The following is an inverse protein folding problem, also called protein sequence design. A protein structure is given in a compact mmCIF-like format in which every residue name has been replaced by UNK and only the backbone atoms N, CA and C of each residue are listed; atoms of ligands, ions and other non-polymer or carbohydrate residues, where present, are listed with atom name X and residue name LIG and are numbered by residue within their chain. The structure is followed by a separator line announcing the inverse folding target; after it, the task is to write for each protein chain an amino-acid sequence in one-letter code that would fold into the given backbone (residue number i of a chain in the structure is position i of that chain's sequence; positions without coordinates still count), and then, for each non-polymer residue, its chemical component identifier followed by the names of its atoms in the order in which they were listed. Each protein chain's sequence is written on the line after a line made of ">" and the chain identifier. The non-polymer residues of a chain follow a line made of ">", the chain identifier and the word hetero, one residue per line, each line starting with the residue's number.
data_IF_200875138065
#
_entry.id   IF_200875138065
#
_cell.length_a   1.000
_cell.length_b   1.000
_cell.length_c   1.000
_cell.angle_alpha   90.00
_cell.angle_beta   90.00
_cell.angle_gamma   90.00
#
_symmetry.space_group_name_H-M   'P 1'
#
loop_
_entity.id
_entity.type
_entity.pdbx_description
1 polymer ?
#
# COMPACT_ATOMS: atom_id res chain seq x y z
N UNK A 1 72.55 4.78 7.37
CA UNK A 1 71.11 4.96 7.15
C UNK A 1 70.10 4.04 6.96
N UNK A 2 70.31 2.69 7.73
CA UNK A 2 69.94 1.32 7.31
C UNK A 2 69.25 0.98 9.08
N UNK A 3 70.00 1.81 9.97
CA UNK A 3 69.53 1.22 11.50
C UNK A 3 68.31 1.02 11.34
N UNK A 4 67.98 2.47 11.59
CA UNK A 4 66.61 3.25 11.86
C UNK A 4 65.38 2.84 10.91
N UNK A 5 65.13 2.11 10.04
CA UNK A 5 64.13 1.22 9.30
C UNK A 5 63.95 0.02 9.29
N UNK A 6 65.59 -0.90 10.35
CA UNK A 6 65.05 -2.21 10.93
C UNK A 6 64.53 -2.12 12.51
N UNK A 7 65.00 -1.33 12.90
CA UNK A 7 63.96 -0.96 14.46
C UNK A 7 62.60 -0.24 14.05
N UNK A 8 62.06 0.10 13.19
CA UNK A 8 61.02 0.43 13.10
C UNK A 8 60.14 -0.99 12.59
N UNK A 9 60.68 -1.33 11.86
CA UNK A 9 60.30 -2.69 11.48
C UNK A 9 59.76 -4.10 12.59
N UNK A 10 60.69 -3.96 13.27
CA UNK A 10 61.05 -4.37 14.26
C UNK A 10 59.68 -4.32 15.17
N UNK A 11 59.73 -2.86 15.69
CA UNK A 11 58.61 -2.56 16.48
C UNK A 11 56.98 -2.27 15.98
N UNK A 12 56.68 -2.37 14.89
CA UNK A 12 55.44 -2.71 13.79
C UNK A 12 55.30 -4.23 14.04
N UNK A 13 56.38 -5.03 14.02
CA UNK A 13 55.84 -7.00 14.04
C UNK A 13 55.57 -6.98 15.48
N UNK A 14 56.37 -6.41 16.59
CA UNK A 14 55.78 -6.12 18.15
C UNK A 14 54.73 -5.89 18.22
N UNK A 15 54.10 -4.82 18.01
CA UNK A 15 52.86 -3.87 17.95
C UNK A 15 51.73 -5.23 17.21
N UNK A 16 51.81 -5.57 16.37
CA UNK A 16 50.66 -6.78 15.61
C UNK A 16 51.11 -7.96 16.08
N UNK A 17 51.70 -8.46 16.62
CA UNK A 17 52.13 -9.66 17.37
C UNK A 17 51.10 -9.15 19.03
N UNK A 18 51.14 -8.05 19.60
CA UNK A 18 50.32 -7.65 20.94
C UNK A 18 48.95 -7.61 20.39
N UNK A 19 48.75 -7.00 19.62
CA UNK A 19 47.40 -7.06 18.68
C UNK A 19 46.68 -8.40 18.67
N UNK A 20 47.37 -9.50 18.05
CA UNK A 20 47.16 -10.67 17.96
C UNK A 20 46.58 -11.49 18.64
N UNK A 21 47.69 -11.38 19.79
CA UNK A 21 47.56 -11.91 21.33
C UNK A 21 46.44 -11.33 22.05
N UNK A 22 46.22 -9.69 21.75
CA UNK A 22 45.23 -9.49 22.79
C UNK A 22 44.19 -9.78 21.95
N UNK A 23 43.97 -10.03 20.78
CA UNK A 23 42.62 -10.58 19.84
C UNK A 23 42.32 -12.12 20.36
N UNK A 24 43.21 -13.10 20.32
CA UNK A 24 43.31 -14.68 21.05
C UNK A 24 43.02 -14.66 22.75
N UNK A 25 43.76 -13.40 23.43
CA UNK A 25 43.37 -14.02 24.81
C UNK A 25 41.82 -13.38 25.45
N UNK A 26 41.25 -12.13 24.20
CA UNK A 26 39.91 -11.54 24.17
C UNK A 26 38.76 -13.00 23.60
N UNK A 27 39.69 -13.92 22.62
CA UNK A 27 38.24 -15.06 22.42
C UNK A 27 38.65 -16.02 23.60
N UNK A 28 39.07 -15.95 24.86
CA UNK A 28 38.80 -17.10 25.22
C UNK A 28 37.91 -16.96 26.52
N UNK A 29 37.77 -15.35 26.93
CA UNK A 29 36.65 -15.08 28.03
C UNK A 29 35.58 -14.59 27.47
N UNK A 30 34.93 -14.74 26.38
CA UNK A 30 33.84 -14.47 26.11
C UNK A 30 32.56 -15.98 26.50
N UNK A 31 32.44 -16.62 27.32
CA UNK A 31 31.54 -16.97 28.12
C UNK A 31 30.29 -15.99 28.14
N UNK A 32 30.11 -14.66 26.91
CA UNK A 32 29.11 -14.01 27.04
C UNK A 32 27.54 -13.59 27.15
N UNK A 33 27.05 -12.75 27.64
CA UNK A 33 25.76 -12.40 27.92
C UNK A 33 24.98 -13.60 26.95
N UNK A 34 24.93 -14.38 25.86
CA UNK A 34 24.44 -15.10 25.54
C UNK A 34 23.69 -16.49 25.94
N UNK A 35 24.78 -17.43 26.87
CA UNK A 35 24.93 -18.24 27.64
C UNK A 35 24.40 -18.01 28.75
N UNK A 36 24.66 -16.17 29.30
CA UNK A 36 23.93 -16.32 30.86
C UNK A 36 22.39 -16.09 30.57
N UNK A 37 22.00 -15.27 29.37
CA UNK A 37 20.49 -15.20 29.23
C UNK A 37 19.55 -16.43 28.93
N UNK A 38 20.22 -17.49 27.68
CA UNK A 38 20.11 -18.70 27.92
C UNK A 38 19.26 -19.57 28.97
N UNK A 39 20.46 -19.29 29.80
CA UNK A 39 20.45 -20.21 31.57
C UNK A 39 19.67 -19.29 32.01
N UNK A 40 19.25 -18.23 32.33
CA UNK A 40 18.22 -17.57 33.10
C UNK A 40 16.62 -17.73 32.37
N UNK A 41 16.61 -17.94 31.35
CA UNK A 41 15.29 -18.38 30.79
C UNK A 41 14.64 -19.44 30.93
N UNK A 42 15.87 -20.57 30.87
CA UNK A 42 15.94 -22.01 31.38
C UNK A 42 15.38 -22.24 32.44
N UNK A 43 15.94 -21.21 33.89
CA UNK A 43 15.28 -21.34 35.33
C UNK A 43 13.90 -20.70 34.97
N UNK A 44 13.49 -19.74 34.51
CA UNK A 44 12.32 -19.06 34.28
C UNK A 44 10.96 -20.03 33.92
N UNK A 45 11.56 -20.72 32.84
CA UNK A 45 10.76 -21.48 31.85
C UNK A 45 10.22 -23.03 33.24
N UNK A 46 11.57 -23.16 33.74
CA UNK A 46 11.21 -24.22 35.07
C UNK A 46 10.47 -23.80 36.11
N UNK A 47 10.36 -22.32 36.15
CA UNK A 47 9.46 -22.08 37.63
C UNK A 47 8.30 -22.20 37.37
N UNK A 48 7.89 -21.34 36.03
CA UNK A 48 6.53 -21.30 35.56
C UNK A 48 5.82 -22.30 35.45
N UNK A 49 6.49 -23.24 34.44
CA UNK A 49 5.96 -24.70 34.24
C UNK A 49 5.85 -25.16 36.03
N UNK A 50 6.36 -25.38 36.83
CA UNK A 50 5.98 -25.76 38.05
C UNK A 50 4.90 -24.89 38.77
N UNK A 51 5.04 -23.91 38.54
CA UNK A 51 3.34 -23.21 39.03
C UNK A 51 2.29 -23.07 38.31
N UNK A 52 2.43 -23.70 37.23
CA UNK A 52 1.34 -23.75 36.12
C UNK A 52 0.86 -25.45 36.23
N UNK A 53 1.84 -26.10 36.86
CA UNK A 53 1.31 -27.63 36.88
C UNK A 53 0.69 -27.66 38.40
N UNK A 54 0.88 -26.25 39.16
CA UNK A 54 0.27 -27.03 40.07
C UNK A 54 -1.07 -26.19 40.39
N UNK A 55 -1.14 -25.02 40.05
CA UNK A 55 -2.21 -24.06 39.52
C UNK A 55 -2.19 -23.82 38.01
N UNK A 56 -2.58 -23.85 37.13
CA UNK A 56 -2.81 -24.10 35.49
C UNK A 56 -3.07 -22.07 35.31
N UNK A 57 -4.11 -21.60 36.25
CA UNK A 57 -4.45 -20.25 36.71
C UNK A 57 -3.28 -19.72 37.38
N UNK A 58 -2.22 -19.71 37.32
CA UNK A 58 -1.16 -19.22 38.52
C UNK A 58 -0.68 -17.45 37.41
N UNK A 59 -0.95 -16.46 37.98
CA UNK A 59 -0.78 -15.72 37.63
C UNK A 59 0.19 -14.86 36.69
N UNK A 60 1.55 -15.72 37.86
CA UNK A 60 2.87 -15.17 37.82
C UNK A 60 3.23 -16.36 36.87
N UNK A 61 2.91 -17.22 36.75
CA UNK A 61 3.21 -18.45 36.17
C UNK A 61 2.70 -18.38 34.89
N UNK A 62 1.66 -17.81 34.33
CA UNK A 62 1.24 -17.26 32.78
C UNK A 62 1.85 -15.78 32.70
N UNK A 63 2.09 -15.01 33.44
CA UNK A 63 3.05 -13.78 32.64
C UNK A 63 4.09 -14.19 32.48
N UNK A 64 4.91 -14.89 33.19
CA UNK A 64 6.71 -15.19 32.59
C UNK A 64 6.41 -16.49 31.23
N UNK A 65 5.89 -17.54 31.22
CA UNK A 65 5.29 -17.94 30.01
C UNK A 65 4.84 -17.31 28.85
N UNK A 66 4.33 -16.42 29.25
CA UNK A 66 3.52 -15.38 27.85
C UNK A 66 4.42 -14.59 27.85
N UNK A 67 5.67 -13.76 28.24
CA UNK A 67 6.74 -12.72 28.49
C UNK A 67 7.70 -14.06 27.45
N UNK A 68 7.70 -15.06 27.92
CA UNK A 68 8.55 -15.97 27.00
C UNK A 68 8.47 -16.21 25.84
N UNK A 69 6.82 -16.70 25.53
CA UNK A 69 6.60 -16.61 24.43
C UNK A 69 6.22 -15.69 22.67
N UNK A 70 6.24 -14.55 23.86
CA UNK A 70 5.84 -12.73 23.09
C UNK A 70 7.22 -12.19 22.72
N UNK A 71 8.57 -12.63 23.25
CA UNK A 71 9.90 -12.60 22.86
C UNK A 71 10.24 -13.60 21.95
N UNK A 72 9.81 -14.45 22.05
CA UNK A 72 10.04 -15.42 20.74
C UNK A 72 9.50 -15.02 19.82
N UNK A 73 9.00 -14.81 20.04
CA UNK A 73 7.79 -14.42 18.86
C UNK A 73 6.54 -15.72 18.60
N UNK A 74 6.41 -16.43 19.33
CA UNK A 74 5.63 -17.18 18.87
C UNK A 74 4.14 -17.21 19.59
N UNK A 75 3.35 -16.08 18.91
CA UNK A 75 2.34 -14.92 18.98
C UNK A 75 0.72 -16.31 19.08
N UNK A 76 0.90 -17.36 18.97
CA UNK A 76 -0.04 -18.32 18.88
C UNK A 76 -0.25 -18.74 20.31
N UNK A 77 0.95 -19.29 21.07
CA UNK A 77 1.22 -19.38 22.38
C UNK A 77 0.73 -18.16 23.50
N UNK A 78 1.63 -17.31 23.03
CA UNK A 78 1.59 -15.63 23.78
C UNK A 78 0.48 -15.35 23.69
N UNK A 79 -0.09 -15.34 22.39
CA UNK A 79 -1.98 -15.54 22.42
C UNK A 79 -2.42 -15.77 23.23
N UNK A 80 -2.67 -17.16 23.00
CA UNK A 80 -3.45 -18.17 23.80
C UNK A 80 -3.06 -17.78 25.78
N UNK A 81 -2.22 -17.83 26.13
CA UNK A 81 -1.50 -16.88 27.33
C UNK A 81 -1.80 -16.28 27.94
N UNK A 82 -1.23 -15.02 27.06
CA UNK A 82 -2.27 -13.57 28.08
C UNK A 82 -3.95 -13.66 27.56
N UNK A 83 -4.41 -14.00 26.97
CA UNK A 83 -5.97 -14.61 26.76
C UNK A 83 -6.57 -14.99 27.98
N UNK A 84 -5.79 -15.89 29.13
CA UNK A 84 -6.09 -16.57 30.08
C UNK A 84 -5.28 -15.32 31.34
N UNK A 85 -4.67 -14.60 30.66
CA UNK A 85 -3.82 -13.82 32.05
C UNK A 85 -4.56 -12.92 32.09
N UNK A 86 -5.12 -12.04 30.64
CA UNK A 86 -6.19 -10.99 31.00
C UNK A 86 -7.47 -11.13 31.97
N UNK A 87 -7.99 -12.55 31.49
CA UNK A 87 -9.27 -13.06 32.58
C UNK A 87 -9.39 -12.63 34.09
N UNK A 88 -7.74 -13.33 34.47
CA UNK A 88 -7.79 -12.98 35.78
C UNK A 88 -6.77 -11.32 36.42
N UNK A 89 -6.62 -10.95 35.28
CA UNK A 89 -5.36 -9.50 35.52
C UNK A 89 -6.28 -8.94 36.21
N UNK A 90 -7.49 -8.37 36.16
CA UNK A 90 -8.49 -7.41 36.63
C UNK A 90 -8.93 -7.70 38.45
N UNK A 91 -8.78 -9.16 38.71
CA UNK A 91 -9.12 -9.72 39.55
C UNK A 91 -7.72 -9.63 40.75
N UNK A 92 -6.73 -9.48 40.09
CA UNK A 92 -5.29 -9.43 40.68
C UNK A 92 -4.49 -8.65 40.46
N UNK A 93 -3.95 -7.81 41.69
CA UNK A 93 -2.47 -7.58 41.78
C UNK A 93 -1.23 -7.67 41.62
N UNK A 94 -1.21 -9.25 40.74
CA UNK A 94 0.12 -9.92 41.22
C UNK A 94 0.65 -9.59 39.69
N UNK A 95 -0.03 -9.00 38.49
CA UNK A 95 0.43 -8.27 37.31
C UNK A 95 0.41 -7.34 36.75
N UNK A 96 0.85 -6.33 35.50
CA UNK A 96 0.44 -5.79 35.53
C UNK A 96 -0.95 -5.59 34.16
N UNK A 97 -2.10 -4.97 34.65
CA UNK A 97 -2.93 -5.42 33.59
C UNK A 97 -3.04 -4.34 32.34
N UNK A 98 -2.39 -3.01 32.55
CA UNK A 98 -2.16 -2.86 31.10
C UNK A 98 -1.17 -3.47 29.84
N UNK A 99 0.20 -4.00 30.69
CA UNK A 99 0.92 -4.84 30.14
C UNK A 99 0.53 -5.86 29.52
N UNK A 100 -0.52 -6.72 30.36
CA UNK A 100 -0.98 -7.95 29.87
C UNK A 100 -1.81 -7.56 28.80
N UNK A 101 -2.81 -6.59 28.92
CA UNK A 101 -4.10 -6.43 27.58
C UNK A 101 -3.18 -5.72 26.35
N UNK A 102 -1.93 -4.54 26.85
CA UNK A 102 -0.91 -4.49 25.31
C UNK A 102 -0.30 -5.57 24.82
N UNK A 103 0.01 -6.73 25.33
CA UNK A 103 0.50 -8.05 24.84
C UNK A 103 -0.50 -8.91 24.39
N UNK A 104 -1.48 -8.56 24.60
CA UNK A 104 -2.27 -9.92 24.06
C UNK A 104 -3.04 -9.02 22.99
N UNK A 105 -3.31 -7.93 22.70
CA UNK A 105 -3.56 -7.44 21.59
C UNK A 105 -2.99 -6.91 21.07
N UNK A 106 -1.24 -7.10 20.73
CA UNK A 106 -0.50 -7.31 19.54
C UNK A 106 -0.30 -8.66 19.25
N UNK A 107 -0.46 -9.72 20.13
CA UNK A 107 -0.42 -10.99 19.71
C UNK A 107 -1.13 -11.50 18.95
N UNK A 108 -2.69 -11.00 19.44
CA UNK A 108 -3.91 -10.95 18.69
C UNK A 108 -3.71 -10.42 17.30
N UNK A 109 -3.20 -9.76 17.08
CA UNK A 109 -3.10 -8.76 15.70
C UNK A 109 -1.98 -9.46 14.95
N UNK A 110 -1.01 -10.02 15.53
CA UNK A 110 0.03 -11.05 14.59
C UNK A 110 -0.42 -12.22 14.26
N UNK A 111 -1.96 -12.76 14.75
CA UNK A 111 -2.87 -13.92 14.71
C UNK A 111 -3.31 -13.54 14.00
N UNK A 112 -3.83 -12.16 13.23
CA UNK A 112 -5.03 -11.67 12.45
C UNK A 112 -6.34 -12.05 13.05
N UNK A 113 -6.18 -11.81 14.58
CA UNK A 113 -7.16 -12.07 15.27
C UNK A 113 -7.81 -10.46 15.52
N UNK A 114 -8.33 -9.73 14.38
CA UNK A 114 -8.54 -8.69 15.08
C UNK A 114 -10.12 -7.82 15.83
N UNK A 115 -10.67 -8.58 16.19
CA UNK A 115 -11.78 -8.34 17.21
C UNK A 115 -11.18 -8.45 18.88
N UNK A 116 -10.55 -9.28 18.96
CA UNK A 116 -9.83 -9.80 19.81
C UNK A 116 -8.64 -8.58 20.42
N UNK A 117 -8.17 -8.56 19.14
CA UNK A 117 -6.72 -7.53 19.58
C UNK A 117 -7.44 -6.06 19.72
N UNK A 118 -8.58 -5.30 19.22
CA UNK A 118 -9.23 -4.31 19.36
C UNK A 118 -9.91 -4.14 20.92
N UNK A 119 -10.24 -5.61 21.67
CA UNK A 119 -10.67 -5.93 23.32
C UNK A 119 -9.79 -5.71 24.25
N UNK A 120 -8.30 -6.21 23.98
CA UNK A 120 -7.29 -5.93 24.39
C UNK A 120 -6.71 -4.61 24.70
N UNK A 121 -6.81 -4.02 23.31
CA UNK A 121 -6.20 -2.65 23.51
C UNK A 121 -7.21 -1.67 23.53
N UNK A 122 -8.22 -1.89 23.69
CA UNK A 122 -9.16 -0.88 24.76
C UNK A 122 -9.61 -1.34 25.79
N UNK A 123 -8.87 -2.54 26.26
CA UNK A 123 -8.71 -2.21 28.19
C UNK A 123 -7.48 -1.37 28.26
N UNK A 124 -6.09 -2.09 27.35
CA UNK A 124 -5.00 -0.84 27.98
C UNK A 124 -5.39 0.36 27.79
N UNK A 125 -5.97 1.13 26.71
CA UNK A 125 -6.40 2.33 26.26
C UNK A 125 -7.37 3.03 27.56
N UNK A 126 -7.78 2.47 28.59
CA UNK A 126 -8.79 2.58 29.55
C UNK A 126 -7.95 3.22 30.76
N UNK A 127 -6.63 2.68 30.73
CA UNK A 127 -5.75 2.52 31.73
C UNK A 127 -4.31 3.64 31.05
N UNK A 128 -4.35 3.61 30.04
CA UNK A 128 -3.29 4.65 29.58
C UNK A 128 -3.91 5.07 27.90
N UNK A 129 -4.47 6.51 28.18
CA UNK A 129 -5.35 6.96 26.97
C UNK A 129 -4.28 6.86 25.72
N UNK A 130 -3.30 8.00 26.01
CA UNK A 130 -1.95 8.53 25.10
C UNK A 130 -1.11 7.49 25.09
N UNK A 131 -1.28 6.58 24.66
CA UNK A 131 -0.46 5.48 24.66
C UNK A 131 -0.06 4.85 22.91
N UNK A 132 1.19 5.07 22.64
CA UNK A 132 1.25 5.59 21.26
C UNK A 132 0.63 4.09 20.65
N UNK A 133 1.44 2.77 21.24
CA UNK A 133 1.00 1.45 20.63
C UNK A 133 -0.22 1.37 20.55
N UNK A 134 -0.77 1.48 21.68
CA UNK A 134 -1.86 0.91 22.05
C UNK A 134 -3.17 1.78 20.98
N UNK A 135 -2.71 3.08 20.47
CA UNK A 135 -3.98 3.85 19.22
C UNK A 135 -3.39 4.26 18.62
N UNK A 136 -2.48 3.71 17.79
CA UNK A 136 -1.53 3.29 16.73
C UNK A 136 -2.39 1.76 16.13
N UNK A 137 -2.02 0.70 17.24
CA UNK A 137 -3.13 -0.47 16.58
C UNK A 137 -4.21 -0.64 16.22
N UNK A 138 -5.11 0.05 17.44
CA UNK A 138 -6.51 0.58 17.20
C UNK A 138 -7.02 0.91 15.95
N UNK A 139 -5.78 2.27 15.18
CA UNK A 139 -6.20 2.84 14.14
C UNK A 139 -5.72 1.82 12.82
N UNK A 140 -4.95 1.17 13.37
CA UNK A 140 -4.32 0.21 11.80
C UNK A 140 -5.69 -1.11 11.87
N UNK A 141 -5.98 -1.51 13.10
CA UNK A 141 -7.36 -2.29 12.93
C UNK A 141 -8.40 -2.02 12.80
N UNK A 142 -8.91 -0.51 12.50
CA UNK A 142 -9.93 0.09 12.64
C UNK A 142 -9.88 0.25 10.41
N UNK A 143 -8.46 0.19 10.15
CA UNK A 143 -8.24 0.72 9.15
C UNK A 143 -8.36 -0.69 8.23
N UNK A 144 -7.95 -1.97 8.62
CA UNK A 144 -8.31 -3.12 8.13
C UNK A 144 -9.37 -3.40 7.70
N UNK A 145 -10.06 -3.13 9.22
CA UNK A 145 -11.67 -3.58 8.95
C UNK A 145 -12.54 -2.55 8.01
N UNK A 146 -11.14 -1.91 7.37
CA UNK A 146 -12.43 -0.68 6.58
C UNK A 146 -13.54 -0.08 7.03
N UNK A 147 -12.94 0.63 8.26
CA UNK A 147 -13.56 1.11 9.50
C UNK A 147 -12.66 2.87 9.12
N UNK A 148 -12.45 3.24 7.94
CA UNK A 148 -11.54 4.60 7.70
C UNK A 148 -12.04 5.62 9.04
N UNK A 149 -12.86 5.94 8.86
CA UNK A 149 -13.26 7.18 9.59
C UNK A 149 -13.02 6.84 11.16
N UNK A 150 -13.42 5.84 11.71
CA UNK A 150 -13.20 5.31 12.81
C UNK A 150 -11.16 4.91 13.31
N UNK A 151 -10.73 5.03 12.20
CA UNK A 151 -9.56 4.78 12.54
C UNK A 151 -9.03 6.03 12.20
N UNK A 152 -9.30 7.16 12.01
CA UNK A 152 -8.91 8.59 11.89
C UNK A 152 -8.28 9.41 13.46
N UNK A 153 -9.69 8.88 14.43
CA UNK A 153 -9.52 9.56 16.16
C UNK A 153 -8.00 8.81 16.17
N UNK A 154 -7.91 7.58 16.37
CA UNK A 154 -6.75 6.59 17.40
C UNK A 154 -5.21 7.27 16.59
N UNK A 155 -5.07 7.05 15.28
CA UNK A 155 -4.36 7.33 14.28
C UNK A 155 -3.54 9.40 15.21
N UNK A 156 -4.45 9.82 15.08
CA UNK A 156 -4.59 11.43 15.54
C UNK A 156 -4.23 11.23 16.94
N UNK A 157 -4.52 10.76 17.62
CA UNK A 157 -4.69 10.11 18.94
C UNK A 157 -2.69 9.32 19.37
N UNK A 158 -2.19 9.01 17.99
CA UNK A 158 -0.83 8.31 18.26
C UNK A 158 0.71 9.29 17.69
N UNK A 159 -0.42 10.28 16.96
CA UNK A 159 0.71 11.60 16.31
C UNK A 159 0.34 13.01 17.40
N UNK A 160 -0.13 12.54 18.04
CA UNK A 160 -0.03 13.68 19.05
C UNK A 160 1.22 13.43 20.37
N UNK A 161 1.86 11.84 20.51
CA UNK A 161 2.77 10.98 21.06
C UNK A 161 4.02 11.31 19.92
N UNK A 162 4.18 11.21 18.81
CA UNK A 162 5.25 10.80 17.82
C UNK A 162 4.57 11.03 16.56
N UNK A 163 4.73 12.43 16.40
CA UNK A 163 4.56 13.63 15.15
C UNK A 163 5.44 12.66 13.76
N UNK A 164 6.44 12.56 13.66
CA UNK A 164 7.21 12.21 12.37
C UNK A 164 7.11 10.39 12.21
N UNK A 165 6.50 9.75 12.82
CA UNK A 165 5.98 8.64 12.41
C UNK A 165 5.45 8.51 11.56
N UNK A 166 6.12 7.56 10.13
CA UNK A 166 6.04 7.33 9.29
C UNK A 166 4.75 6.12 9.20
N UNK A 167 4.73 5.20 9.89
CA UNK A 167 3.15 4.17 9.42
C UNK A 167 2.16 4.80 9.87
N UNK A 168 2.57 5.87 11.46
CA UNK A 168 0.47 6.94 11.35
C UNK A 168 0.83 7.75 10.34
N UNK A 169 1.44 8.24 9.96
CA UNK A 169 1.01 9.49 8.88
C UNK A 169 0.51 8.57 7.69
N UNK A 170 1.42 7.11 7.11
CA UNK A 170 0.59 6.80 6.02
C UNK A 170 -0.38 6.26 6.60
N UNK A 171 -1.03 5.53 7.92
CA UNK A 171 -2.40 4.72 7.87
C UNK A 171 -3.17 6.29 7.61
N UNK A 172 -2.76 7.53 8.63
CA UNK A 172 -3.75 8.38 8.27
C UNK A 172 -4.23 8.78 7.19
N UNK A 173 -2.67 9.35 6.13
CA UNK A 173 -3.68 9.56 4.39
C UNK A 173 -4.71 8.49 4.34
N UNK A 174 -3.92 6.98 3.64
CA UNK A 174 -4.90 6.09 3.49
C UNK A 174 -6.73 6.08 4.17
N UNK A 175 -6.96 6.74 5.57
CA UNK A 175 -7.93 6.23 6.04
C UNK A 175 -8.74 7.45 5.23
N UNK A 176 -8.12 9.10 5.59
CA UNK A 176 -9.04 9.84 4.43
C UNK A 176 -8.95 10.05 3.42
N UNK A 177 -8.06 8.88 2.78
CA UNK A 177 -8.05 9.01 1.05
C UNK A 177 -9.51 7.86 1.16
N UNK A 178 -9.47 6.67 1.97
CA UNK A 178 -10.48 5.53 2.02
C UNK A 178 -11.74 6.01 1.83
N UNK A 179 -11.53 7.28 2.78
CA UNK A 179 -13.06 8.11 3.00
C UNK A 179 -13.43 9.45 2.26
N UNK A 180 -13.02 9.32 1.49
CA UNK A 180 -13.16 9.99 0.54
C UNK A 180 -12.50 11.73 0.57
N UNK A 181 -11.87 11.63 1.95
CA UNK A 181 -11.43 12.88 2.48
C UNK A 181 -10.12 13.47 1.66
N UNK A 182 -10.33 13.75 0.56
CA UNK A 182 -8.92 13.28 0.15
C UNK A 182 -7.98 14.69 -0.07
N UNK A 183 -8.87 15.83 -0.04
CA UNK A 183 -7.79 17.04 0.68
C UNK A 183 -7.26 16.77 2.19
N UNK A 184 -7.73 16.49 2.83
CA UNK A 184 -7.39 16.08 4.21
C UNK A 184 -6.34 15.02 4.15
N UNK A 185 -6.35 13.85 3.22
CA UNK A 185 -5.34 13.05 3.02
C UNK A 185 -4.00 13.38 2.60
N UNK A 186 -3.95 14.46 1.71
CA UNK A 186 -2.44 15.16 0.99
C UNK A 186 -1.89 15.47 2.09
N UNK A 187 -1.67 16.38 3.30
CA UNK A 187 -0.31 16.91 4.32
C UNK A 187 -0.54 15.56 4.84
N UNK A 188 -0.85 14.66 4.96
CA UNK A 188 -0.28 13.25 5.73
C UNK A 188 0.55 11.66 4.90
N UNK A 189 -0.28 12.10 3.78
CA UNK A 189 0.31 11.28 2.92
C UNK A 189 1.64 11.75 1.73
N UNK A 190 1.91 13.42 2.00
CA UNK A 190 2.84 14.09 1.72
C UNK A 190 4.30 13.66 2.80
N UNK A 191 3.68 13.97 4.14
CA UNK A 191 4.64 13.88 5.02
C UNK A 191 5.08 12.18 5.04
N UNK A 192 4.49 11.25 4.98
CA UNK A 192 4.80 9.95 4.64
C UNK A 192 5.61 10.06 3.84
N UNK A 193 5.66 10.28 2.48
CA UNK A 193 6.32 10.08 1.67
C UNK A 193 7.93 11.08 1.58
N UNK A 194 7.68 12.17 1.84
CA UNK A 194 8.72 12.49 2.54
C UNK A 194 9.67 12.16 3.35
N UNK A 195 9.23 11.02 4.02
CA UNK A 195 9.99 10.14 5.62
C UNK A 195 10.25 8.96 5.01
N UNK A 196 9.64 8.39 3.72
CA UNK A 196 9.66 7.36 3.18
C UNK A 196 9.75 7.72 1.54
N UNK A 197 10.14 7.98 0.83
CA UNK A 197 10.15 8.14 -0.77
C UNK A 197 9.71 6.71 -1.67
N UNK A 198 10.27 5.97 -1.52
CA UNK A 198 9.78 4.16 -1.97
C UNK A 198 8.31 3.67 -1.85
N UNK A 199 7.84 4.49 -1.52
CA UNK A 199 6.15 4.05 -0.88
C UNK A 199 6.07 4.65 -2.16
N UNK A 200 5.61 3.20 -2.98
CA UNK A 200 4.76 3.48 -4.21
C UNK A 200 3.35 3.78 -4.08
N UNK A 201 2.86 2.73 -3.23
CA UNK A 201 1.30 2.82 -2.45
C UNK A 201 1.07 4.09 -2.07
N UNK A 202 1.51 4.79 -0.91
CA UNK A 202 1.20 6.27 -0.78
C UNK A 202 1.48 7.07 -1.63
N UNK A 203 2.48 7.01 -3.01
CA UNK A 203 2.73 7.90 -3.93
C UNK A 203 0.99 8.09 -4.60
N UNK A 204 1.14 6.63 -5.34
CA UNK A 204 -0.06 6.42 -5.78
C UNK A 204 -1.64 7.02 -5.37
N UNK A 205 -2.17 6.60 -3.80
CA UNK A 205 -2.96 7.30 -3.19
C UNK A 205 -2.63 8.99 -3.19
N UNK A 206 -1.31 9.57 -2.97
CA UNK A 206 -1.21 11.10 -3.61
C UNK A 206 -1.92 11.62 -4.62
N UNK A 207 -1.30 10.47 -5.55
CA UNK A 207 -2.03 10.74 -7.00
C UNK A 207 -3.47 10.78 -7.35
N UNK A 208 -3.92 9.97 -6.75
CA UNK A 208 -5.17 9.92 -6.35
C UNK A 208 -6.52 10.98 -6.10
N UNK A 209 -5.56 11.14 -4.94
CA UNK A 209 -6.29 12.56 -4.17
C UNK A 209 -5.98 13.86 -4.81
N UNK A 210 -4.83 13.73 -5.27
CA UNK A 210 -4.69 15.29 -6.23
C UNK A 210 -5.82 15.28 -7.40
N UNK A 211 -6.22 14.34 -8.30
CA UNK A 211 -6.80 14.14 -9.44
C UNK A 211 -7.86 14.53 -8.66
N UNK A 212 -8.68 13.67 -7.76
CA UNK A 212 -9.96 14.02 -7.16
C UNK A 212 -10.11 15.48 -6.78
N UNK A 213 -9.47 16.13 -6.29
CA UNK A 213 -9.17 17.73 -5.47
C UNK A 213 -9.57 18.66 -7.12
N UNK A 214 -8.24 17.90 -8.01
CA UNK A 214 -8.61 18.91 -9.54
C UNK A 214 -7.31 19.43 -9.94
N UNK A 215 -6.56 18.61 -9.04
CA UNK A 215 -4.73 18.99 -8.98
C UNK A 215 -4.16 18.22 -10.32
N UNK A 216 -4.47 18.14 -11.46
CA UNK A 216 -4.36 17.44 -12.61
C UNK A 216 -3.39 17.14 -13.09
N UNK A 217 -2.41 18.16 -13.53
CA UNK A 217 -0.93 18.51 -13.71
C UNK A 217 -0.23 17.46 -12.43
N UNK A 218 -0.43 17.95 -11.51
CA UNK A 218 0.29 17.24 -10.52
C UNK A 218 0.23 15.98 -10.34
N UNK A 219 -1.18 15.33 -10.27
CA UNK A 219 -1.58 14.11 -10.14
C UNK A 219 -0.92 13.23 -11.14
N UNK A 220 -0.96 13.85 -12.83
CA UNK A 220 -0.44 13.22 -13.71
C UNK A 220 1.03 12.94 -14.27
N UNK A 221 2.21 13.91 -13.49
CA UNK A 221 3.30 13.59 -13.06
C UNK A 221 3.82 12.29 -11.95
N UNK A 222 2.74 12.18 -10.44
CA UNK A 222 3.17 10.94 -10.37
C UNK A 222 2.74 9.88 -11.13
N UNK A 223 1.38 9.92 -11.89
CA UNK A 223 1.03 8.58 -12.34
C UNK A 223 1.84 8.64 -13.37
N UNK A 224 2.49 9.20 -14.22
CA UNK A 224 3.36 8.50 -14.96
C UNK A 224 4.59 8.34 -15.01
N UNK A 225 5.16 8.71 -13.51
CA UNK A 225 6.10 7.92 -12.37
C UNK A 225 6.24 6.74 -12.39
N UNK A 226 5.00 6.53 -12.34
CA UNK A 226 4.58 5.52 -11.63
C UNK A 226 4.15 4.19 -12.82
N UNK A 227 3.78 4.40 -14.02
CA UNK A 227 3.54 3.47 -15.49
C UNK A 227 4.48 2.37 -15.53
N UNK A 228 5.60 2.31 -14.95
CA UNK A 228 6.23 1.25 -15.01
C UNK A 228 6.40 0.31 -14.45
N UNK A 229 5.84 0.38 -12.96
CA UNK A 229 5.52 -0.26 -11.96
C UNK A 229 4.50 -1.66 -12.34
N UNK A 230 5.21 -2.79 -11.97
CA UNK A 230 4.44 -3.64 -12.38
C UNK A 230 3.22 -4.34 -11.93
N UNK A 231 2.76 -3.22 -10.81
CA UNK A 231 1.81 -3.16 -9.73
C UNK A 231 0.66 -2.41 -9.99
N UNK A 232 1.29 -1.01 -10.04
CA UNK A 232 0.25 0.14 -9.89
C UNK A 232 0.00 0.65 -11.44
N UNK A 233 1.09 0.05 -12.36
CA UNK A 233 1.67 0.93 -13.73
C UNK A 233 0.28 0.80 -14.45
N UNK A 234 -0.44 -0.09 -14.76
CA UNK A 234 -1.64 -0.48 -15.54
C UNK A 234 -2.58 0.43 -14.82
N UNK A 235 -2.94 0.46 -13.67
CA UNK A 235 -3.88 2.19 -13.03
C UNK A 235 -3.35 3.29 -13.33
N UNK A 236 -2.32 3.30 -13.21
CA UNK A 236 -1.17 4.45 -13.41
C UNK A 236 -1.82 4.92 -14.96
N UNK A 237 -1.56 4.32 -15.72
CA UNK A 237 -1.61 4.33 -16.97
C UNK A 237 -3.16 5.00 -17.49
N UNK A 238 -3.88 4.07 -17.04
CA UNK A 238 -5.59 4.30 -16.46
C UNK A 238 -6.14 6.08 -15.97
N UNK A 239 -5.54 6.41 -15.15
CA UNK A 239 -5.23 7.47 -14.79
C UNK A 239 -4.97 8.58 -15.56
N UNK A 240 -3.51 8.53 -16.25
CA UNK A 240 -3.31 9.61 -16.99
C UNK A 240 -3.46 9.79 -18.28
N UNK A 241 -3.95 8.43 -19.27
CA UNK A 241 -4.52 8.65 -20.05
C UNK A 241 -5.73 9.56 -19.83
N UNK A 242 -6.49 9.04 -18.92
CA UNK A 242 -8.10 9.84 -18.78
C UNK A 242 -7.67 11.30 -17.87
N UNK A 243 -6.98 11.49 -17.36
CA UNK A 243 -6.43 13.15 -17.63
C UNK A 243 -5.93 13.63 -18.68
N UNK A 244 -5.78 13.06 -19.98
CA UNK A 244 -4.92 13.50 -20.95
C UNK A 244 -6.17 13.40 -22.21
N UNK A 245 -7.41 12.40 -21.56
CA UNK A 245 -8.71 12.68 -22.61
C UNK A 245 -9.64 13.79 -21.98
N UNK A 246 -9.48 14.05 -20.72
CA UNK A 246 -10.41 15.05 -20.57
C UNK A 246 -9.51 16.85 -20.66
N UNK A 247 -8.42 16.61 -20.87
CA UNK A 247 -7.30 18.17 -21.06
C UNK A 247 -7.41 18.09 -22.98
N UNK A 248 -8.25 16.73 -23.78
CA UNK A 248 -8.11 16.56 -25.05
C UNK A 248 -7.09 16.28 -25.70
N UNK A 249 -5.96 16.07 -25.27
CA UNK A 249 -4.85 15.15 -25.48
C UNK A 249 -5.02 13.53 -26.02
N UNK A 250 -5.81 13.96 -27.29
CA UNK A 250 -6.39 12.36 -27.93
C UNK A 250 -5.08 10.95 -27.62
N UNK A 251 -4.25 11.83 -28.57
CA UNK A 251 -3.29 10.90 -29.00
C UNK A 251 -2.27 10.18 -27.75
N UNK A 252 -2.06 11.78 -27.02
CA UNK A 252 -1.20 10.81 -25.54
C UNK A 252 -2.29 9.91 -24.72
N UNK A 253 -3.44 10.45 -24.76
CA UNK A 253 -4.33 9.24 -24.07
C UNK A 253 -4.46 8.07 -24.55
N UNK A 254 -4.22 7.59 -25.77
CA UNK A 254 -4.16 6.32 -26.23
C UNK A 254 -2.59 5.75 -26.13
N UNK A 255 -1.47 6.48 -25.97
CA UNK A 255 -0.56 5.58 -25.72
C UNK A 255 -0.45 5.45 -23.98
N UNK A 256 -0.83 6.00 -23.08
CA UNK A 256 -1.28 5.60 -22.23
C UNK A 256 -1.97 4.73 -21.63
N UNK A 257 -2.92 4.37 -22.57
CA UNK A 257 -3.95 3.25 -22.16
C UNK A 257 -3.07 1.74 -23.05
N UNK A 258 -2.63 2.22 -24.17
CA UNK A 258 -1.69 1.15 -24.70
C UNK A 258 -0.58 0.57 -23.71
N UNK A 259 -0.14 1.66 -22.99
CA UNK A 259 1.33 1.15 -21.85
C UNK A 259 0.47 0.70 -20.83
N UNK A 260 -0.44 0.77 -20.36
CA UNK A 260 -1.22 0.04 -19.58
C UNK A 260 -1.48 -1.21 -20.19
N UNK A 261 -1.95 -1.43 -20.82
CA UNK A 261 -2.36 -2.84 -21.15
C UNK A 261 -1.51 -3.65 -21.72
N UNK A 262 -0.13 -3.23 -22.11
CA UNK A 262 1.46 -3.61 -22.07
C UNK A 262 1.76 -4.78 -20.87
N UNK A 263 0.92 -4.36 -19.80
CA UNK A 263 1.50 -5.30 -18.74
C UNK A 263 1.01 -6.81 -18.34
N UNK A 264 1.73 -7.60 -18.06
CA UNK A 264 1.90 -8.83 -17.82
C UNK A 264 0.65 -9.56 -17.22
N UNK A 265 0.42 -9.07 -15.85
CA UNK A 265 -0.52 -9.05 -14.91
C UNK A 265 -1.71 -8.46 -14.67
N UNK A 266 -2.16 -8.05 -15.44
CA UNK A 266 -3.24 -6.88 -15.61
C UNK A 266 -4.28 -7.64 -15.42
N UNK A 267 -5.25 -6.77 -14.00
CA UNK A 267 -6.41 -7.45 -13.81
C UNK A 267 -7.47 -7.48 -15.17
N UNK A 268 -8.44 -8.30 -15.22
CA UNK A 268 -9.31 -8.49 -16.43
C UNK A 268 -10.29 -6.87 -16.53
N UNK A 269 -10.45 -6.43 -14.65
CA UNK A 269 -11.19 -5.55 -14.93
C UNK A 269 -10.33 -4.00 -15.23
N UNK A 270 -9.20 -3.80 -15.07
CA UNK A 270 -8.59 -2.52 -15.04
C UNK A 270 -7.68 -2.59 -16.70
N UNK A 271 -8.09 -3.75 -17.57
CA UNK A 271 -7.96 -4.40 -18.78
C UNK A 271 -9.35 -4.03 -19.39
N UNK A 272 -10.24 -3.93 -19.04
CA UNK A 272 -11.43 -4.11 -20.01
C UNK A 272 -11.52 -2.18 -19.61
N UNK A 273 -11.56 -1.28 -18.00
CA UNK A 273 -11.44 0.15 -18.11
C UNK A 273 -10.94 0.66 -19.36
N UNK A 274 -9.46 0.27 -19.74
CA UNK A 274 -8.46 0.59 -20.27
C UNK A 274 -8.80 0.72 -21.73
N UNK A 275 -9.07 -0.77 -22.06
CA UNK A 275 -9.43 -0.94 -23.64
C UNK A 275 -10.79 -0.20 -23.78
N UNK A 276 -11.99 0.04 -22.72
CA UNK A 276 -12.95 0.86 -23.09
C UNK A 276 -12.58 2.92 -22.97
N UNK A 277 -11.49 2.83 -22.31
CA UNK A 277 -11.39 4.23 -22.71
C UNK A 277 -10.42 4.57 -23.53
N UNK A 278 -9.81 3.94 -24.26
CA UNK A 278 -9.12 3.86 -25.53
C UNK A 278 -9.73 3.75 -26.51
N UNK A 279 -11.18 3.00 -26.52
CA UNK A 279 -11.88 2.60 -27.56
C UNK A 279 -13.21 4.31 -28.18
N UNK A 280 -13.60 4.67 -26.30
CA UNK A 280 -14.05 6.01 -26.43
C UNK A 280 -13.14 7.26 -27.50
N UNK A 281 -11.57 7.10 -26.87
CA UNK A 281 -11.05 8.17 -27.26
C UNK A 281 -10.39 7.96 -28.97
N UNK A 282 -10.94 6.41 -29.38
CA UNK A 282 -10.39 6.26 -31.13
C UNK A 282 -11.58 7.06 -31.74
N UNK A 283 -12.88 6.96 -30.96
CA UNK A 283 -14.23 7.15 -32.07
C UNK A 283 -13.85 8.74 -31.67
N UNK A 284 -13.42 9.40 -30.62
CA UNK A 284 -13.19 11.23 -30.64
C UNK A 284 -12.15 11.45 -31.75
N UNK A 285 -10.90 10.77 -32.10
CA UNK A 285 -9.82 10.70 -32.98
C UNK A 285 -10.83 10.46 -34.00
N UNK A 286 -11.73 9.76 -34.56
CA UNK A 286 -12.44 9.14 -36.04
C UNK A 286 -11.97 7.81 -36.40
N UNK A 287 -10.91 7.46 -35.58
CA UNK A 287 -10.39 6.11 -35.85
C UNK A 287 -11.46 4.97 -35.37
N UNK A 288 -12.68 4.66 -36.25
CA UNK A 288 -13.77 4.12 -36.01
C UNK A 288 -13.10 2.38 -35.90
N UNK A 289 -12.56 2.12 -36.89
CA UNK A 289 -12.08 1.01 -36.97
C UNK A 289 -11.17 0.26 -35.82
N UNK A 290 -10.56 1.02 -35.38
CA UNK A 290 -9.85 0.32 -33.98
C UNK A 290 -10.35 0.47 -33.14
N UNK A 291 -11.43 1.18 -32.78
CA UNK A 291 -12.58 1.66 -31.42
C UNK A 291 -13.21 0.20 -31.57
N UNK A 292 -13.59 -0.30 -33.11
CA UNK A 292 -14.85 -1.46 -33.49
C UNK A 292 -14.21 -2.73 -32.60
N UNK A 293 -12.90 -2.54 -33.16
CA UNK A 293 -11.55 -4.01 -32.41
C UNK A 293 -11.60 -3.87 -30.75
N UNK A 294 -11.34 -2.71 -29.96
CA UNK A 294 -11.49 -2.80 -28.64
C UNK A 294 -12.77 -3.34 -27.83
N UNK A 295 -13.87 -2.73 -28.47
CA UNK A 295 -14.95 -2.85 -27.92
C UNK A 295 -15.47 -4.65 -28.59
N UNK A 296 -15.84 -4.84 -29.32
CA UNK A 296 -15.30 -6.41 -29.72
C UNK A 296 -14.82 -7.71 -28.91
N UNK A 297 -13.42 -6.51 -28.47
CA UNK A 297 -12.57 -7.21 -27.65
C UNK A 297 -13.12 -7.80 -26.23
N UNK A 298 -13.67 -6.12 -25.27
CA UNK A 298 -14.33 -5.80 -24.40
C UNK A 298 -16.05 -7.13 -24.18
N UNK A 299 -16.53 -7.05 -25.53
CA UNK A 299 -17.77 -7.92 -25.30
C UNK A 299 -17.28 -9.74 -25.32
N UNK A 300 -15.92 -9.80 -26.04
CA UNK A 300 -15.52 -11.09 -26.39
C UNK A 300 -15.89 -11.93 -24.75
N UNK A 301 -14.53 -10.70 -24.10
CA UNK A 301 -14.50 -11.47 -22.50
C UNK A 301 -15.26 -11.14 -21.48
N UNK A 302 -16.13 -9.93 -21.54
CA UNK A 302 -16.82 -9.45 -20.64
C UNK A 302 -18.71 -8.96 -21.32
N UNK A 303 -19.18 -9.98 -21.28
CA UNK A 303 -20.88 -9.40 -22.54
C UNK A 303 -21.49 -8.49 -21.17
N UNK A 304 -22.06 -7.46 -22.02
CA UNK A 304 -22.77 -6.33 -21.27
C UNK A 304 -21.92 -5.56 -20.56
N UNK A 305 -20.83 -5.46 -20.39
CA UNK A 305 -19.84 -4.06 -19.87
C UNK A 305 -20.11 -3.27 -20.55
N UNK A 306 -20.55 -1.79 -19.47
CA UNK A 306 -20.78 -0.47 -19.99
C UNK A 306 -21.89 -0.67 -21.02
N UNK A 307 -22.16 0.40 -21.89
CA UNK A 307 -22.91 0.64 -22.93
C UNK A 307 -22.27 0.15 -24.47
N UNK A 308 -21.02 -0.74 -24.24
CA UNK A 308 -20.15 -1.27 -25.11
C UNK A 308 -21.09 -2.37 -26.49
N UNK A 309 -21.88 -3.07 -26.16
CA UNK A 309 -23.09 -3.60 -27.07
C UNK A 309 -23.55 -2.60 -28.01
N UNK A 310 -24.22 -1.16 -27.19
CA UNK A 310 -24.63 0.28 -28.05
C UNK A 310 -23.52 0.73 -28.78
N UNK A 311 -22.64 0.73 -28.26
CA UNK A 311 -21.58 1.64 -28.92
C UNK A 311 -21.29 0.60 -30.81
N UNK A 312 -21.09 -0.37 -30.43
CA UNK A 312 -20.56 -1.93 -31.46
C UNK A 312 -21.48 -1.14 -32.37
N UNK A 313 -23.28 -1.21 -32.39
CA UNK A 313 -23.64 -1.44 -33.04
C UNK A 313 -23.94 0.35 -33.75
N UNK A 314 -23.89 1.16 -33.30
CA UNK A 314 -23.60 2.53 -33.60
C UNK A 314 -22.54 2.75 -34.90
N UNK A 315 -21.26 2.31 -33.90
CA UNK A 315 -20.31 2.37 -34.61
C UNK A 315 -19.87 1.86 -35.81
N UNK A 316 -20.53 0.46 -36.02
CA UNK A 316 -20.12 -0.38 -36.97
C UNK A 316 -21.25 0.03 -38.29
N UNK A 317 -22.72 0.64 -38.37
CA UNK A 317 -23.11 1.10 -39.80
C UNK A 317 -21.97 2.61 -40.10
N UNK A 318 -21.71 3.07 -38.82
CA UNK A 318 -21.08 4.41 -39.06
C UNK A 318 -19.11 4.08 -40.21
N UNK A 319 -18.54 2.81 -39.29
CA UNK A 319 -17.65 2.21 -40.21
C UNK A 319 -17.75 1.88 -40.99
N UNK A 320 -18.82 1.31 -41.18
CA UNK A 320 -19.38 0.51 -43.32
C UNK A 320 -19.58 1.64 -44.01
N UNK A 321 -20.13 2.99 -44.10
CA UNK A 321 -20.45 3.73 -44.49
C UNK A 321 -19.49 5.51 -44.18
N UNK A 322 -18.79 5.36 -44.97
CA UNK A 322 -17.88 6.30 -44.97
C UNK A 322 -19.01 7.75 -45.26
N UNK A 323 -19.88 7.66 -46.06
CA UNK A 323 -20.85 9.19 -46.57
C UNK A 323 -21.37 9.74 -45.31
N UNK A 324 -21.92 8.71 -44.23
CA UNK A 324 -22.79 8.90 -43.52
C UNK A 324 -21.28 9.35 -42.07
N UNK A 325 -20.29 8.26 -41.87
CA UNK A 325 -19.08 9.12 -41.67
C UNK A 325 -18.84 10.65 -41.17
N UNK A 326 -18.59 10.21 -42.85
CA UNK A 326 -18.42 12.16 -42.88
C UNK A 326 -19.62 13.25 -42.84
N UNK A 327 -20.88 13.09 -42.89
CA UNK A 327 -21.95 13.65 -42.39
C UNK A 327 -22.30 13.99 -41.32
N UNK A 328 -21.76 13.08 -40.37
CA UNK A 328 -21.67 12.95 -38.88
C UNK A 328 -21.06 13.35 -37.54
N UNK A 329 -20.22 13.39 -38.65
CA UNK A 329 -18.11 13.25 -37.57
C UNK A 329 -16.94 14.18 -38.42
N UNK A 330 -17.51 14.62 -39.36
CA UNK A 330 -16.02 15.20 -40.18
C UNK A 330 -16.70 17.05 -39.86
N UNK A 331 -15.34 17.78 -40.18
CA UNK A 331 -15.07 18.75 -39.83
C UNK A 331 -15.90 19.38 -41.37
N UNK A 332 -16.37 20.58 -40.48
CA UNK A 332 -17.00 21.50 -41.76
C UNK A 332 -16.37 21.81 -43.42
N UNK A 333 -14.92 21.78 -43.31
CA UNK A 333 -14.62 21.54 -44.96
C UNK A 333 -14.64 20.38 -45.26
N UNK A 334 -14.80 19.61 -45.24
CA UNK A 334 -15.16 18.03 -45.50
C UNK A 334 -16.64 17.39 -45.84
N UNK A 335 -17.11 17.79 -44.85
CA UNK A 335 -18.87 17.96 -44.77
C UNK A 335 -19.34 18.64 -45.86
N UNK A 336 -18.94 20.12 -46.35
CA UNK A 336 -18.95 20.77 -47.37
C UNK A 336 -18.65 20.32 -48.94
N UNK A 337 -17.58 18.84 -48.52
CA UNK A 337 -16.88 19.00 -49.98
C UNK A 337 -17.91 17.59 -50.36
N UNK A 338 -18.44 16.57 -49.31
CA UNK A 338 -19.10 15.43 -49.63
C UNK A 338 -21.03 16.32 -50.06
N UNK A 339 -21.12 17.17 -49.24
CA UNK A 339 -22.23 18.02 -49.87
C UNK A 339 -22.26 18.14 -51.48
N UNK A 340 -21.25 19.26 -52.11
CA UNK A 340 -20.70 19.54 -52.82
C UNK A 340 -20.37 17.67 -54.16
N UNK A 341 -20.29 16.86 -53.17
CA UNK A 341 -19.85 16.25 -54.36
C UNK A 341 -21.48 15.12 -54.67
N UNK A 342 -22.14 15.35 -53.46
CA UNK A 342 -24.08 14.44 -53.32
C UNK A 342 -24.44 15.58 -55.02
N UNK A 343 -24.24 17.14 -55.01
CA UNK A 343 -24.69 17.87 -55.54
C UNK A 343 -24.67 17.42 -56.83
N UNK A 344 -23.25 17.45 -57.64
CA UNK A 344 -22.61 17.02 -58.88
C UNK A 344 -23.24 15.93 -59.40
N UNK A 345 -23.37 14.85 -58.35
CA UNK A 345 -24.07 13.26 -58.66
C UNK A 345 -25.41 13.77 -58.99
N UNK A 346 -26.06 13.84 -58.61
CA UNK A 346 -27.56 14.22 -58.94
C UNK A 346 -27.93 15.26 -59.81
N UNK A 347 -27.74 16.61 -59.62
CA UNK A 347 -27.22 17.40 -60.88
C UNK A 347 -26.27 17.89 -61.62
N UNK A 348 -25.73 17.06 -62.21
CA UNK A 348 -24.82 17.07 -63.46
C UNK A 348 -24.64 18.22 -64.09
N UNK A 349 -25.16 19.41 -63.68
CA UNK A 349 -24.73 20.79 -64.27
C UNK A 349 -24.56 22.04 -63.26
N UNK A 350 -24.90 21.35 -62.32
CA UNK A 350 -24.53 22.84 -61.22
C UNK A 350 -23.21 22.72 -60.89
N UNK A 351 -22.70 24.29 -61.01
CA UNK A 351 -21.39 24.56 -60.90
C UNK A 351 -21.18 25.52 -59.22
#
# INVERSE_FOLDING_TARGET
>A
MNSSLTIISVLIVIAIAILLLSFITRGKDSGGPKKQKKRDKSLIIRDATRRLAQNPRDPVGLAAMGSIYYQDQDWAKAYATYEILLDIATSTHKVDEFETALRFGVSAVKTNRFPEASRGFMIARKIKPNHFEVNYNLGYICYQQKEYEKAIPFLKAALLVDTENVLVQRYMGFSYHKAHKYREALPYLKKSIDLQPDDKEALFAMAECLFESGASERSLKIFSHLRPDPVLGPQSALYAGIIHLQTNQFEKAVVDFEIGLKHENISPEIANDLRYKMAVTCIKLQDLGRALLLLKDIQRVTPGYKDVPALIVRYQELNQNKNLQIYLMAVQSEFVALCRKIVVQFFPGAK
#
